data_IF_265375531145
#
_entry.id   IF_265375531145
#
_cell.length_a   1.000
_cell.length_b   1.000
_cell.length_c   1.000
_cell.angle_alpha   90.00
_cell.angle_beta   90.00
_cell.angle_gamma   90.00
#
_symmetry.space_group_name_H-M   'P 1'
#
loop_
_entity.id
_entity.type
_entity.pdbx_description
1 polymer ?
#
# COMPACT_ATOMS: atom_id res chain seq x y z
N UNK A 1 9.29 -0.14 -18.71
CA UNK A 1 7.92 -0.70 -18.53
C UNK A 1 6.87 0.39 -18.15
N UNK A 2 5.72 0.43 -17.76
CA UNK A 2 4.77 1.53 -17.54
C UNK A 2 4.73 0.82 -16.17
N UNK A 3 4.95 1.97 -14.75
CA UNK A 3 4.87 1.39 -13.95
C UNK A 3 3.23 0.91 -13.42
N UNK A 4 3.56 -0.16 -12.62
CA UNK A 4 2.66 -0.96 -12.23
C UNK A 4 1.55 -0.37 -10.49
N UNK A 5 0.64 0.13 -10.89
CA UNK A 5 0.34 0.93 -9.10
C UNK A 5 -0.49 -0.88 -8.23
N UNK A 6 0.18 -0.57 -7.05
CA UNK A 6 -0.03 -1.35 -6.43
C UNK A 6 -0.94 -0.68 -5.26
N UNK A 7 -2.28 -1.28 -4.90
CA UNK A 7 -2.94 -0.55 -3.64
C UNK A 7 -2.69 -1.63 -2.75
N UNK A 8 -2.69 -1.25 -1.66
CA UNK A 8 -2.73 -1.60 -0.15
C UNK A 8 -3.62 -1.00 0.86
N UNK A 9 -4.58 -1.97 0.67
CA UNK A 9 -5.51 -1.59 1.40
C UNK A 9 -5.66 -1.85 3.18
N UNK A 10 -6.30 -0.68 3.68
CA UNK A 10 -5.53 -0.42 5.22
C UNK A 10 -7.33 -0.59 5.87
N UNK A 11 -7.40 -1.30 7.40
CA UNK A 11 -8.53 -1.38 8.11
C UNK A 11 -8.31 -1.58 9.10
N UNK A 12 -9.07 -1.41 10.36
CA UNK A 12 -8.83 -1.39 11.73
C UNK A 12 -8.17 -2.94 12.11
N UNK A 13 -7.37 -3.08 13.33
CA UNK A 13 -6.42 -3.89 13.68
C UNK A 13 -6.00 -4.78 12.44
N UNK A 14 -5.33 -3.98 11.23
CA UNK A 14 -4.50 -4.77 10.38
C UNK A 14 -3.25 -4.65 11.28
N UNK A 15 -2.30 -5.88 11.18
CA UNK A 15 -1.01 -6.15 11.28
C UNK A 15 0.13 -4.96 10.77
N UNK A 16 0.90 -3.70 11.08
CA UNK A 16 1.77 -3.39 10.78
C UNK A 16 2.46 -3.38 10.00
N UNK A 17 2.95 -5.17 10.10
CA UNK A 17 4.28 -5.62 9.71
C UNK A 17 3.79 -5.76 8.40
N UNK A 18 2.54 -6.34 8.13
CA UNK A 18 1.94 -6.88 7.14
C UNK A 18 1.98 -5.96 5.75
N UNK A 19 1.39 -4.75 6.50
CA UNK A 19 1.53 -3.46 5.85
C UNK A 19 2.96 -2.90 5.26
N UNK A 20 3.84 -2.85 6.06
CA UNK A 20 5.17 -2.27 5.97
C UNK A 20 5.90 -3.13 5.45
N UNK A 21 6.05 -4.54 5.58
CA UNK A 21 6.85 -5.49 4.67
C UNK A 21 6.81 -5.31 2.98
N UNK A 22 5.59 -5.73 2.69
CA UNK A 22 5.33 -5.36 1.07
C UNK A 22 5.60 -4.16 0.23
N UNK A 23 5.08 -3.03 1.05
CA UNK A 23 5.48 -1.81 0.92
C UNK A 23 6.90 -1.61 0.11
N UNK A 24 7.95 -1.95 2.11
CA UNK A 24 9.47 -1.90 1.34
C UNK A 24 9.92 -2.60 -0.13
N UNK A 25 9.31 -4.03 0.27
CA UNK A 25 9.43 -4.78 -1.09
C UNK A 25 9.20 -4.42 -2.63
N UNK A 26 8.07 -3.75 -2.50
CA UNK A 26 7.68 -3.29 -4.02
C UNK A 26 8.57 -1.52 -3.64
N UNK A 27 8.53 -0.71 -3.15
CA UNK A 27 9.69 0.14 -3.46
C UNK A 27 10.85 -0.23 -3.45
N UNK A 28 11.71 -0.91 -3.12
CA UNK A 28 13.08 -1.60 -3.78
C UNK A 28 13.15 -1.96 -4.79
N UNK A 29 11.75 -2.75 -5.25
CA UNK A 29 12.08 -3.72 -7.03
C UNK A 29 12.52 -2.69 -7.90
N UNK A 30 11.91 -1.71 -8.00
CA UNK A 30 12.29 -0.96 -9.11
C UNK A 30 13.84 -0.72 -9.09
N UNK A 31 14.12 0.25 -8.45
CA UNK A 31 15.62 0.39 -8.23
C UNK A 31 16.37 -0.97 -8.50
N UNK A 32 16.62 -1.63 -8.31
CA UNK A 32 17.17 -3.26 -8.04
C UNK A 32 16.83 -3.82 -9.60
N UNK A 33 16.07 -3.78 -10.12
CA UNK A 33 15.92 -3.81 -11.79
C UNK A 33 16.00 -3.44 -12.66
N UNK A 34 17.14 -2.00 -12.06
CA UNK A 34 17.57 -0.91 -12.94
C UNK A 34 16.30 -0.11 -13.67
N UNK A 35 15.61 0.01 -13.17
CA UNK A 35 13.99 1.03 -13.36
C UNK A 35 14.03 1.62 -12.33
N UNK A 36 14.65 2.80 -12.08
CA UNK A 36 14.83 3.71 -11.16
C UNK A 36 13.27 4.26 -11.41
N UNK A 37 12.68 4.97 -12.39
CA UNK A 37 11.51 5.82 -12.37
C UNK A 37 10.41 4.15 -12.18
N UNK A 38 10.68 2.78 -12.39
CA UNK A 38 9.89 1.84 -13.28
C UNK A 38 9.98 0.92 -12.43
N UNK A 39 8.47 0.32 -11.92
CA UNK A 39 8.14 -1.13 -11.37
C UNK A 39 6.79 -0.78 -10.66
N UNK A 40 7.03 -0.42 -9.35
CA UNK A 40 5.67 0.05 -8.54
C UNK A 40 5.79 1.30 -8.28
N UNK A 41 4.36 1.43 -8.38
CA UNK A 41 3.48 2.60 -7.63
C UNK A 41 2.68 2.05 -6.56
N UNK A 42 3.35 2.54 -5.14
CA UNK A 42 2.18 1.87 -4.20
C UNK A 42 1.33 3.18 -3.56
N UNK A 43 0.61 2.77 -3.49
CA UNK A 43 -1.22 3.46 -2.72
C UNK A 43 -1.15 2.89 -1.68
N UNK A 44 -1.63 3.44 -0.79
CA UNK A 44 -2.73 2.99 0.30
C UNK A 44 -4.19 3.77 0.51
N UNK A 45 -5.09 2.57 0.14
CA UNK A 45 -6.34 3.40 0.70
C UNK A 45 -6.98 3.00 2.19
N UNK A 46 -7.64 3.58 3.03
CA UNK A 46 -8.47 2.74 3.56
C UNK A 46 -10.22 2.59 3.09
N UNK A 47 -11.36 2.31 3.63
CA UNK A 47 -12.52 2.29 3.38
C UNK A 47 -13.34 3.50 2.74
N UNK A 48 -12.77 4.82 3.27
CA UNK A 48 -13.69 5.97 3.72
C UNK A 48 -12.45 6.66 3.67
N UNK A 49 -11.31 6.96 3.62
CA UNK A 49 -10.21 7.55 3.79
C UNK A 49 -9.22 7.83 4.95
N UNK A 50 -10.74 7.19 5.64
CA UNK A 50 -9.97 8.00 7.46
C UNK A 50 -8.63 7.10 8.04
N UNK A 51 -8.08 7.76 8.95
CA UNK A 51 -6.82 7.17 9.37
C UNK A 51 -7.53 5.83 10.07
N UNK A 52 -6.44 4.44 9.90
CA UNK A 52 -6.74 3.29 10.71
C UNK A 52 -5.57 3.03 11.71
N UNK A 53 -6.63 2.35 12.59
CA UNK A 53 -5.40 1.82 14.18
C UNK A 53 -5.22 0.52 13.70
N UNK A 54 -3.85 0.36 13.95
CA UNK A 54 -3.23 -1.07 13.48
C UNK A 54 -3.45 -2.21 14.97
N UNK A 55 -3.38 -2.89 14.93
CA UNK A 55 -3.30 -4.30 16.05
C UNK A 55 -2.11 -3.96 17.41
N UNK A 56 -1.23 -3.29 16.73
CA UNK A 56 0.00 -2.83 17.51
C UNK A 56 0.05 -1.03 17.68
N UNK A 57 -1.60 -0.55 17.88
CA UNK A 57 -1.49 0.62 18.35
C UNK A 57 -1.34 1.89 17.53
N UNK A 58 -0.44 1.42 16.68
CA UNK A 58 -0.08 2.61 15.61
C UNK A 58 -1.42 3.30 14.49
N UNK A 59 -1.50 4.57 14.19
CA UNK A 59 -2.36 5.05 13.45
C UNK A 59 -1.68 5.14 11.87
N UNK A 60 -2.22 4.55 10.79
CA UNK A 60 -1.69 4.65 9.32
C UNK A 60 -2.79 5.46 8.72
N UNK A 61 -1.99 6.70 8.46
CA UNK A 61 -3.21 7.77 7.49
C UNK A 61 -2.97 7.23 5.64
N UNK A 62 -3.90 6.95 5.52
CA UNK A 62 -3.70 6.77 3.72
C UNK A 62 -3.50 7.52 3.11
N UNK A 63 -3.62 7.26 1.62
CA UNK A 63 -3.47 8.39 0.56
C UNK A 63 -5.10 8.46 0.12
N UNK A 64 -5.80 7.42 -0.18
CA UNK A 64 -7.34 7.79 -0.41
C UNK A 64 -8.32 6.77 0.51
N UNK A 65 -9.43 7.36 -0.11
CA UNK A 65 -10.91 6.33 0.13
C UNK A 65 -10.50 5.54 -1.01
N UNK A 66 -10.91 3.95 -0.05
CA UNK A 66 -11.15 3.23 -1.46
C UNK A 66 -12.15 3.26 -2.93
N UNK A 67 -13.04 3.93 -2.78
CA UNK A 67 -14.23 4.25 -3.76
C UNK A 67 -13.03 5.50 -4.88
N UNK A 68 -12.01 6.52 -4.26
CA UNK A 68 -11.32 7.57 -5.04
C UNK A 68 -10.20 7.25 -5.56
N UNK A 69 -9.63 5.95 -4.68
CA UNK A 69 -8.31 5.47 -5.59
C UNK A 69 -8.24 5.17 -6.90
N UNK A 70 -6.91 5.57 -7.54
CA UNK A 70 -6.57 5.18 -8.91
C UNK A 70 -6.95 3.43 -8.86
N UNK A 71 -7.49 3.30 -10.27
CA UNK A 71 -7.65 1.60 -10.81
C UNK A 71 -6.29 1.33 -10.56
N UNK A 72 -6.26 0.08 -9.75
CA UNK A 72 -5.44 -0.34 -9.39
C UNK A 72 -4.46 -1.77 -10.32
N UNK A 73 -3.43 -1.87 -10.54
CA UNK A 73 -3.11 -2.96 -11.00
C UNK A 73 -3.17 -4.41 -10.57
N UNK A 74 -2.99 -4.00 -9.21
CA UNK A 74 -2.82 -4.94 -7.91
C UNK A 74 -3.67 -4.53 -6.39
N UNK A 75 -4.17 -5.23 -5.62
CA UNK A 75 -4.72 -5.30 -4.51
C UNK A 75 -3.74 -5.84 -3.55
N UNK A 76 -2.95 -5.27 -2.67
CA UNK A 76 -2.45 -6.26 -1.44
C UNK A 76 -4.02 -5.88 -0.38
N UNK A 77 -3.65 -6.97 0.20
CA UNK A 77 -4.94 -7.10 1.50
C UNK A 77 -3.75 -7.64 2.27
N UNK A 78 -3.40 -7.05 3.44
CA UNK A 78 -2.31 -7.42 4.33
C UNK A 78 -3.38 -8.27 5.40
N UNK A 79 -1.98 -8.79 6.03
CA UNK A 79 -2.85 -9.63 7.23
C UNK A 79 -2.90 -9.12 8.16
N UNK A 80 -3.39 -9.98 9.60
CA UNK A 80 -3.96 -9.68 10.92
C UNK A 80 -4.22 -10.64 11.55
#
# INVERSE_FOLDING_TARGET
MPSRTVLVLLFDEVQSLDVTGPVEVFHGAGPASGAPDGGYRVRTASLDGGPVRTSSGLTLVPDHALADAPAPHTVLVPGG
#
